data_IF_229594278704
#
_entry.id   IF_229594278704
#
_cell.length_a   1.000
_cell.length_b   1.000
_cell.length_c   1.000
_cell.angle_alpha   90.00
_cell.angle_beta   90.00
_cell.angle_gamma   90.00
#
_symmetry.space_group_name_H-M   'P 1'
#
loop_
_entity.id
_entity.type
_entity.pdbx_description
1 polymer ?
#
# COMPACT_ATOMS: atom_id res chain seq x y z
N UNK A 1 -13.95 57.68 -7.72
CA UNK A 1 -14.32 56.00 -7.73
C UNK A 1 -13.53 54.84 -6.75
N UNK A 2 -13.66 54.62 -6.08
CA UNK A 2 -12.50 53.80 -5.02
C UNK A 2 -13.84 52.46 -4.81
N UNK A 3 -13.19 51.18 -5.85
CA UNK A 3 -12.77 50.24 -5.20
C UNK A 3 -11.79 49.26 -5.27
N UNK A 4 -10.92 49.65 -4.34
CA UNK A 4 -9.89 48.28 -4.41
C UNK A 4 -11.18 47.06 -4.46
N UNK A 5 -10.49 46.24 -5.26
CA UNK A 5 -10.54 44.42 -4.80
C UNK A 5 -8.99 44.53 -4.49
N UNK A 6 -8.93 43.89 -3.44
CA UNK A 6 -8.00 42.91 -2.51
C UNK A 6 -8.86 41.65 -3.46
N UNK A 7 -7.73 40.80 -4.33
CA UNK A 7 -7.82 39.95 -4.44
C UNK A 7 -6.46 38.81 -3.99
N UNK A 8 -6.88 39.17 -2.30
CA UNK A 8 -6.25 37.90 -1.77
C UNK A 8 -5.17 37.26 -2.10
N UNK A 9 -3.88 37.54 -2.23
CA UNK A 9 -2.52 37.17 -2.51
C UNK A 9 -2.88 35.63 -1.68
N UNK A 10 -3.60 34.74 -2.03
CA UNK A 10 -3.12 33.42 -1.98
C UNK A 10 -1.81 32.58 -1.45
N UNK A 11 -1.28 32.79 -0.91
CA UNK A 11 0.23 32.65 0.09
C UNK A 11 -0.27 30.96 -0.35
N UNK A 12 0.72 31.10 -1.78
CA UNK A 12 1.51 29.66 -2.16
C UNK A 12 2.31 29.51 -1.23
N UNK A 13 1.20 29.11 0.24
CA UNK A 13 2.54 27.86 0.52
C UNK A 13 3.03 27.01 -0.18
N UNK A 14 4.12 26.84 -0.24
CA UNK A 14 5.00 26.31 -0.75
C UNK A 14 5.53 24.96 -0.10
N UNK A 15 4.42 23.97 -0.61
CA UNK A 15 4.36 22.96 0.62
C UNK A 15 5.73 22.18 -0.15
N UNK A 16 6.33 22.31 1.03
CA UNK A 16 7.58 21.08 1.04
C UNK A 16 7.12 19.74 0.94
N UNK A 17 8.29 19.21 0.02
CA UNK A 17 7.51 17.59 -0.60
C UNK A 17 7.39 16.36 0.89
N UNK A 18 7.22 17.27 1.87
CA UNK A 18 7.12 15.97 3.22
C UNK A 18 5.38 16.40 3.21
N UNK A 19 4.85 16.87 2.46
CA UNK A 19 3.11 16.88 2.54
C UNK A 19 2.53 15.81 1.93
N UNK A 20 3.46 14.99 1.13
CA UNK A 20 2.34 14.28 0.06
C UNK A 20 2.02 12.66 1.37
N UNK A 21 3.75 12.14 2.00
CA UNK A 21 3.10 11.06 2.41
C UNK A 21 2.82 11.54 3.93
N UNK A 22 2.29 12.85 5.06
CA UNK A 22 1.77 13.05 5.78
C UNK A 22 0.16 13.40 5.42
N UNK A 23 0.17 13.63 4.14
CA UNK A 23 -1.38 13.45 3.97
C UNK A 23 -2.51 12.01 3.57
N UNK A 24 -1.72 10.89 3.44
CA UNK A 24 -2.04 9.73 3.39
C UNK A 24 -2.16 9.06 4.81
N UNK A 25 -1.19 9.66 5.40
CA UNK A 25 -1.17 8.98 6.91
C UNK A 25 -0.02 7.62 6.82
N UNK A 26 -0.14 6.70 7.47
CA UNK A 26 1.52 5.85 7.91
C UNK A 26 0.88 4.95 6.91
N UNK A 27 1.64 3.66 5.87
CA UNK A 27 1.30 2.83 5.18
C UNK A 27 0.83 1.75 6.18
N UNK A 28 -0.09 0.79 6.03
CA UNK A 28 -0.36 -0.07 6.74
C UNK A 28 0.46 -1.36 7.17
N UNK A 29 0.52 -1.79 8.35
CA UNK A 29 1.35 -2.56 8.64
C UNK A 29 1.21 -4.22 7.93
N UNK A 30 2.16 -4.59 7.61
CA UNK A 30 2.03 -5.99 6.94
C UNK A 30 1.51 -7.15 7.83
N UNK A 31 0.92 -8.11 8.05
CA UNK A 31 0.78 -9.21 8.60
C UNK A 31 1.98 -9.69 8.79
N UNK A 32 1.90 -10.10 9.98
CA UNK A 32 3.03 -11.12 10.10
C UNK A 32 2.46 -12.73 9.63
N UNK A 33 3.01 -13.22 8.48
CA UNK A 33 2.84 -14.63 7.85
C UNK A 33 3.59 -15.74 8.55
N UNK A 34 2.80 -16.43 9.60
CA UNK A 34 3.55 -17.77 10.04
C UNK A 34 4.51 -18.19 8.63
N UNK A 35 5.55 -19.26 8.84
CA UNK A 35 6.07 -20.04 7.68
C UNK A 35 5.57 -21.27 7.69
N UNK A 36 6.01 -21.34 6.44
CA UNK A 36 5.64 -23.15 6.50
C UNK A 36 6.08 -24.27 7.63
N UNK A 37 7.42 -23.96 8.14
CA UNK A 37 8.08 -24.73 9.14
C UNK A 37 6.97 -24.69 10.34
N UNK A 38 5.79 -23.64 10.72
CA UNK A 38 5.21 -23.22 11.63
C UNK A 38 3.94 -24.42 11.91
N UNK A 39 3.64 -25.24 10.71
CA UNK A 39 2.82 -26.26 10.66
C UNK A 39 3.35 -27.31 10.83
N UNK A 40 4.69 -27.97 10.74
CA UNK A 40 5.18 -28.45 11.10
C UNK A 40 4.93 -29.09 12.18
N UNK A 41 4.51 -30.41 12.26
CA UNK A 41 4.07 -31.20 14.10
C UNK A 41 2.86 -30.90 14.40
N UNK A 42 2.24 -30.05 13.64
CA UNK A 42 0.74 -29.35 14.07
C UNK A 42 -0.19 -30.71 13.63
N UNK A 43 -1.71 -30.44 14.04
CA UNK A 43 -2.86 -31.39 13.54
C UNK A 43 -3.24 -30.80 12.79
N UNK A 44 -4.01 -30.98 11.57
CA UNK A 44 -4.90 -30.31 10.24
C UNK A 44 -5.87 -29.41 10.82
N UNK A 45 -6.28 -29.71 11.93
CA UNK A 45 -7.71 -28.58 12.16
C UNK A 45 -6.17 -27.24 12.73
N UNK A 46 -5.39 -27.30 13.55
CA UNK A 46 -4.41 -26.43 14.06
C UNK A 46 -3.86 -25.56 12.68
N UNK A 47 -3.28 -26.43 11.78
CA UNK A 47 -2.89 -25.60 10.52
C UNK A 47 -3.59 -25.17 9.40
N UNK A 48 -5.31 -25.56 9.85
CA UNK A 48 -6.54 -24.78 8.91
C UNK A 48 -6.23 -23.69 9.67
N UNK A 49 -6.51 -24.00 11.34
CA UNK A 49 -6.11 -21.92 11.77
C UNK A 49 -5.68 -21.31 11.67
N UNK A 50 -4.74 -21.61 11.51
CA UNK A 50 -2.86 -21.03 10.96
C UNK A 50 -3.51 -19.94 9.65
N UNK A 51 -3.63 -21.33 8.89
CA UNK A 51 -3.95 -20.57 7.17
C UNK A 51 -5.30 -19.54 7.04
N UNK A 52 -6.22 -19.82 8.03
CA UNK A 52 -7.54 -18.81 8.12
C UNK A 52 -6.98 -18.08 8.47
N UNK A 53 -6.05 -18.07 9.81
CA UNK A 53 -6.24 -16.27 9.93
C UNK A 53 -5.15 -15.82 9.71
N UNK A 54 -4.16 -16.01 9.01
CA UNK A 54 -2.98 -15.94 7.77
C UNK A 54 -3.94 -14.94 6.76
N UNK A 55 -4.64 -15.77 6.06
CA UNK A 55 -5.76 -15.29 5.23
C UNK A 55 -6.73 -13.69 5.60
N UNK A 56 -6.98 -14.02 7.04
CA UNK A 56 -7.93 -12.94 7.28
C UNK A 56 -7.06 -11.77 7.71
N UNK A 57 -5.64 -12.16 8.26
CA UNK A 57 -4.65 -10.75 8.15
C UNK A 57 -4.60 -10.16 6.80
N UNK A 58 -4.37 -11.03 5.75
CA UNK A 58 -3.59 -10.81 4.07
C UNK A 58 -5.42 -9.88 4.17
N UNK A 59 -6.27 -10.33 3.79
CA UNK A 59 -7.56 -9.17 3.38
C UNK A 59 -7.58 -8.45 4.14
N UNK A 60 -7.32 -8.23 5.27
CA UNK A 60 -7.44 -7.00 5.87
C UNK A 60 -6.38 -5.94 5.93
N UNK A 61 -5.51 -6.65 5.88
CA UNK A 61 -4.02 -5.56 5.13
C UNK A 61 -4.40 -5.05 3.51
N UNK A 62 -4.75 -5.74 2.64
CA UNK A 62 -4.80 -5.70 1.49
C UNK A 62 -6.17 -4.10 1.42
N UNK A 63 -7.12 -4.95 2.04
CA UNK A 63 -8.21 -3.44 2.31
C UNK A 63 -8.20 -2.01 3.07
N UNK A 64 -6.82 -2.07 3.43
CA UNK A 64 -6.11 -0.96 4.33
C UNK A 64 -5.20 -0.48 3.34
N UNK A 65 -4.39 -1.44 2.25
CA UNK A 65 -3.57 -0.64 1.55
C UNK A 65 -4.53 -0.24 0.43
N UNK A 66 -5.50 -0.78 0.01
CA UNK A 66 -6.21 -0.23 -1.06
C UNK A 66 -6.61 1.58 -1.22
N UNK A 67 -6.82 1.98 0.05
CA UNK A 67 -7.49 2.52 0.64
C UNK A 67 -5.80 3.87 0.50
N UNK A 68 -5.40 3.45 1.09
CA UNK A 68 -3.38 4.09 1.11
C UNK A 68 -3.14 4.09 0.05
N UNK A 69 -3.43 3.53 -0.99
CA UNK A 69 -3.11 4.02 -2.41
C UNK A 69 -3.84 4.72 -3.31
N UNK A 70 -5.12 4.42 -2.95
CA UNK A 70 -5.91 5.46 -3.83
C UNK A 70 -5.97 7.02 -3.41
N UNK A 71 -5.37 7.34 -1.78
CA UNK A 71 -4.86 8.58 -1.43
C UNK A 71 -3.50 8.43 -2.13
N UNK A 72 -2.26 7.72 -2.54
CA UNK A 72 -1.48 8.09 -3.22
C UNK A 72 -1.09 8.55 -4.84
N UNK A 73 -2.08 7.70 -5.55
CA UNK A 73 -2.83 8.25 -6.74
C UNK A 73 -3.70 9.52 -6.51
N UNK A 74 -4.58 10.10 -5.83
CA UNK A 74 -5.05 11.56 -5.59
C UNK A 74 -3.82 12.21 -5.19
N UNK A 75 -2.84 12.39 -4.43
CA UNK A 75 -1.99 13.17 -4.15
C UNK A 75 -1.29 13.08 -5.51
N UNK A 76 -0.67 11.69 -6.22
CA UNK A 76 0.00 11.97 -7.53
C UNK A 76 -0.50 12.89 -8.75
N UNK A 77 -1.93 12.75 -8.50
CA UNK A 77 -3.02 13.42 -9.78
C UNK A 77 -2.59 15.44 -9.23
N UNK A 78 -2.77 15.36 -7.53
CA UNK A 78 -2.91 17.10 -7.15
C UNK A 78 -1.16 17.65 -7.81
N UNK A 79 -0.44 16.31 -7.49
CA UNK A 79 1.18 16.93 -7.67
C UNK A 79 1.71 16.74 -9.45
N UNK A 80 0.86 16.17 -10.25
CA UNK A 80 1.27 16.51 -11.76
C UNK A 80 0.41 17.76 -12.17
N UNK A 81 -0.66 18.02 -11.57
CA UNK A 81 -1.55 19.16 -11.88
C UNK A 81 -1.04 20.50 -11.53
N UNK A 82 -0.17 20.10 -10.20
CA UNK A 82 0.50 21.48 -9.74
C UNK A 82 1.86 21.50 -10.68
N UNK A 83 2.46 20.59 -11.29
CA UNK A 83 3.34 20.65 -12.07
C UNK A 83 3.27 21.26 -13.63
N UNK A 84 2.22 21.03 -13.79
CA UNK A 84 1.47 21.43 -15.27
C UNK A 84 1.11 23.09 -15.02
N UNK A 85 0.55 23.59 -13.56
CA UNK A 85 0.37 24.57 -13.49
C UNK A 85 1.59 25.95 -13.33
N UNK A 86 2.64 25.37 -12.58
CA UNK A 86 4.38 25.85 -12.48
C UNK A 86 4.93 26.50 -13.44
N UNK A 87 4.82 28.12 -13.00
CA UNK A 87 5.11 29.17 -13.75
C UNK A 87 6.61 29.68 -13.58
N UNK A 88 7.55 28.65 -13.12
CA UNK A 88 8.92 28.89 -12.94
C UNK A 88 9.16 27.00 -12.75
N UNK A 89 11.05 27.07 -13.36
CA UNK A 89 11.23 25.75 -12.91
C UNK A 89 11.57 25.15 -11.54
N UNK A 90 11.52 26.21 -10.34
CA UNK A 90 11.71 26.18 -8.85
C UNK A 90 10.39 25.29 -8.45
N UNK A 91 9.23 25.87 -8.86
CA UNK A 91 8.03 25.13 -8.83
C UNK A 91 7.91 23.70 -9.67
N UNK A 92 8.42 23.94 -10.89
CA UNK A 92 7.98 22.57 -11.55
C UNK A 92 9.11 21.46 -11.07
N UNK A 93 9.83 21.97 -10.58
CA UNK A 93 11.46 20.76 -9.80
C UNK A 93 10.15 20.42 -8.54
N UNK A 94 9.99 20.92 -7.38
CA UNK A 94 9.30 20.92 -6.36
C UNK A 94 7.78 19.91 -6.51
N UNK A 95 7.30 20.13 -7.18
CA UNK A 95 6.03 19.03 -7.90
C UNK A 95 6.46 17.89 -8.22
N UNK A 96 7.88 17.71 -9.58
CA UNK A 96 8.27 16.56 -9.51
C UNK A 96 9.10 15.65 -8.90
N UNK A 97 9.75 16.62 -7.64
CA UNK A 97 10.66 15.79 -6.27
C UNK A 97 9.13 14.75 -5.51
N UNK A 98 7.77 16.17 -5.56
CA UNK A 98 6.83 15.69 -4.69
C UNK A 98 6.15 14.05 -5.63
N UNK A 99 6.30 13.57 -6.97
CA UNK A 99 5.85 12.73 -8.01
C UNK A 99 6.36 12.19 -7.59
N UNK A 100 7.99 12.09 -7.35
CA UNK A 100 8.77 11.00 -7.70
C UNK A 100 9.05 10.06 -5.73
N UNK A 101 8.46 11.10 -4.66
CA UNK A 101 8.56 10.57 -3.55
C UNK A 101 7.35 9.80 -3.42
N UNK A 102 6.25 10.17 -3.80
CA UNK A 102 4.68 9.12 -3.52
C UNK A 102 4.85 7.83 -4.51
N UNK A 103 5.44 8.10 -5.85
CA UNK A 103 5.73 7.10 -5.94
C UNK A 103 6.80 5.96 -5.64
N UNK A 104 7.91 6.00 -5.17
CA UNK A 104 8.59 5.32 -4.39
C UNK A 104 7.62 4.97 -3.07
N UNK A 105 6.93 5.47 -2.38
CA UNK A 105 5.64 5.17 -1.31
C UNK A 105 4.71 4.18 -2.05
N UNK A 106 4.16 4.29 -3.44
CA UNK A 106 3.63 3.63 -3.93
C UNK A 106 4.46 2.12 -4.25
N UNK A 107 5.54 2.19 -5.08
CA UNK A 107 6.59 0.82 -5.30
C UNK A 107 6.71 0.04 -3.76
N UNK A 108 7.09 0.66 -2.94
CA UNK A 108 7.16 0.08 -1.45
C UNK A 108 5.79 -0.89 -1.07
N UNK A 109 4.69 -0.44 -1.37
CA UNK A 109 3.47 -0.98 -1.35
C UNK A 109 2.67 -2.17 -2.00
N UNK A 110 3.63 -2.20 -3.14
CA UNK A 110 3.69 -3.51 -4.26
C UNK A 110 4.43 -4.15 -4.01
N UNK A 111 5.79 -4.05 -3.49
CA UNK A 111 6.96 -4.84 -2.88
C UNK A 111 6.37 -5.72 -1.88
N UNK A 112 5.99 -4.99 -0.78
CA UNK A 112 5.21 -5.31 0.78
C UNK A 112 4.28 -5.95 0.25
N UNK A 113 3.35 -6.05 -0.51
CA UNK A 113 1.91 -6.91 -0.76
C UNK A 113 2.54 -7.84 -1.31
N UNK A 114 3.38 -7.96 -2.44
CA UNK A 114 4.11 -9.02 -3.09
C UNK A 114 4.93 -9.78 -2.35
N UNK A 115 5.09 -9.42 -1.24
CA UNK A 115 6.24 -10.53 -0.37
C UNK A 115 4.84 -11.30 0.96
N UNK A 116 4.08 -10.73 0.94
CA UNK A 116 2.40 -10.67 2.41
C UNK A 116 1.94 -11.75 0.97
N UNK A 117 1.85 -11.91 -0.07
CA UNK A 117 0.97 -12.69 -0.51
C UNK A 117 1.70 -14.18 -1.16
N UNK A 118 3.24 -13.71 -1.26
CA UNK A 118 4.38 -14.88 -1.57
C UNK A 118 4.14 -15.63 -0.25
N UNK A 119 4.13 -15.14 0.48
CA UNK A 119 4.33 -16.01 2.17
C UNK A 119 2.85 -16.77 2.62
N UNK A 120 1.56 -15.88 2.41
CA UNK A 120 0.53 -16.61 1.97
C UNK A 120 0.03 -17.67 1.16
N UNK A 121 0.97 -17.43 0.53
CA UNK A 121 0.88 -18.42 -0.63
C UNK A 121 1.71 -19.61 -0.77
N UNK A 122 2.89 -19.57 0.33
CA UNK A 122 3.71 -20.55 0.61
C UNK A 122 2.99 -21.35 1.50
N UNK A 123 2.46 -20.93 2.99
CA UNK A 123 2.12 -21.10 3.76
C UNK A 123 0.43 -22.26 3.26
N UNK A 124 0.23 -21.77 2.61
CA UNK A 124 -1.25 -22.63 2.09
C UNK A 124 -0.90 -23.37 1.31
N UNK A 125 0.45 -23.42 0.63
CA UNK A 125 0.89 -24.56 -0.16
C UNK A 125 1.22 -25.70 0.44
N UNK A 126 2.02 -25.24 1.54
CA UNK A 126 2.71 -25.95 2.94
C UNK A 126 0.92 -27.02 3.41
N UNK A 127 0.33 -26.16 4.19
CA UNK A 127 -0.34 -27.21 4.27
C UNK A 127 -1.36 -27.58 3.34
N UNK A 128 -1.30 -27.69 2.23
CA UNK A 128 -1.87 -28.56 1.13
C UNK A 128 -1.08 -29.81 0.75
N UNK A 129 0.42 -29.88 1.32
CA UNK A 129 1.05 -31.05 1.27
C UNK A 129 0.69 -31.82 2.53
N UNK A 130 -0.10 -31.45 3.38
CA UNK A 130 -0.11 -32.46 4.88
C UNK A 130 -1.14 -33.41 4.57
N UNK A 131 -2.27 -32.93 3.74
CA UNK A 131 -2.71 -34.24 3.56
C UNK A 131 -3.84 -33.80 2.04
N UNK A 132 -3.62 -35.40 1.32
CA UNK A 132 -4.94 -35.74 -0.19
C UNK A 132 -6.01 -34.87 0.64
N UNK A 133 -6.89 -34.15 0.44
CA UNK A 133 -8.42 -34.06 0.81
C UNK A 133 -8.48 -32.80 1.77
N UNK A 134 -7.82 -31.90 2.07
CA UNK A 134 -8.30 -30.56 2.84
C UNK A 134 -8.92 -29.74 1.42
N UNK A 135 -10.07 -29.34 1.99
CA UNK A 135 -11.13 -28.70 1.76
C UNK A 135 -10.53 -27.28 1.13
N UNK A 136 -10.22 -26.83 -0.24
CA UNK A 136 -9.73 -25.59 -0.63
C UNK A 136 -8.23 -25.96 -1.23
N UNK A 137 -7.94 -26.90 -1.55
CA UNK A 137 -6.98 -27.56 -1.99
C UNK A 137 -6.85 -27.89 -3.40
N UNK A 138 -6.34 -27.69 -4.41
CA UNK A 138 -6.36 -28.17 -5.79
C UNK A 138 -5.71 -29.62 -5.34
N UNK A 139 -6.04 -30.93 -6.04
CA UNK A 139 -5.44 -32.14 -6.44
C UNK A 139 -4.26 -32.17 -7.21
N UNK A 140 -3.52 -32.50 -6.75
CA UNK A 140 -2.29 -32.70 -7.43
C UNK A 140 -2.93 -33.25 -8.87
N UNK A 141 -2.64 -32.77 -9.84
CA UNK A 141 -3.22 -33.64 -11.46
C UNK A 141 -1.82 -34.59 -11.39
#
# INVERSE_FOLDING_TARGET
MFKRVCLIGAALMVASPALAQNACGTPPVAPAITGAADLSGKSTDDAHNLVLAALKGVKGYQGSLSTYRECLVTQTNAAKAAQAAAKDDKEKKAATDQIATIQTAYDKTVDTETQVVTDYSNLHTAYCKMGDGLAGCAKPK
#
